data_IF_015426375530
#
_entry.id   IF_015426375530
#
_cell.length_a   1.000
_cell.length_b   1.000
_cell.length_c   1.000
_cell.angle_alpha   90.00
_cell.angle_beta   90.00
_cell.angle_gamma   90.00
#
_symmetry.space_group_name_H-M   'P 1'
#
loop_
_entity.id
_entity.type
_entity.pdbx_description
1 polymer ?
#
# COMPACT_ATOMS: atom_id res chain seq x y z
N UNK A 1 0.36 -27.38 17.58
CA UNK A 1 1.12 -26.86 17.19
C UNK A 1 0.89 -26.17 15.87
N UNK A 2 0.81 -24.07 15.87
CA UNK A 2 -0.17 -23.92 14.75
C UNK A 2 1.12 -24.03 13.15
N UNK A 3 0.65 -24.18 12.39
CA UNK A 3 1.25 -24.56 10.72
C UNK A 3 1.70 -23.23 10.66
N UNK A 4 2.68 -23.41 9.91
CA UNK A 4 3.61 -22.36 9.42
C UNK A 4 2.67 -21.30 8.82
N UNK A 5 1.78 -21.67 7.77
CA UNK A 5 1.17 -20.68 7.19
C UNK A 5 -0.06 -19.57 8.71
N UNK A 6 -0.56 -20.52 9.66
CA UNK A 6 -1.13 -19.88 10.99
C UNK A 6 -0.05 -18.84 11.21
N UNK A 7 1.12 -19.01 11.58
CA UNK A 7 1.95 -18.03 12.20
C UNK A 7 2.16 -17.12 11.32
N UNK A 8 2.10 -16.88 10.06
CA UNK A 8 2.52 -15.88 9.07
C UNK A 8 1.07 -15.11 8.90
N UNK A 9 -0.28 -15.64 8.90
CA UNK A 9 -1.33 -14.87 9.28
C UNK A 9 -1.21 -14.12 10.24
N UNK A 10 -0.92 -14.53 11.32
CA UNK A 10 -0.88 -14.25 12.90
C UNK A 10 0.03 -13.13 13.12
N UNK A 11 0.87 -12.65 12.01
CA UNK A 11 2.43 -11.88 12.25
C UNK A 11 1.23 -10.77 11.22
N UNK A 12 0.63 -11.11 10.48
CA UNK A 12 0.11 -10.45 9.75
C UNK A 12 -0.82 -9.19 10.19
N UNK A 13 -1.43 -9.85 11.32
CA UNK A 13 -2.90 -9.61 12.13
C UNK A 13 -2.22 -8.35 13.16
N UNK A 14 -1.19 -8.66 14.06
CA UNK A 14 -0.53 -8.42 14.52
C UNK A 14 0.49 -7.35 14.17
N UNK A 15 0.89 -7.13 13.08
CA UNK A 15 1.11 -5.89 12.33
C UNK A 15 0.57 -5.24 11.76
N UNK A 16 -0.78 -5.58 11.28
CA UNK A 16 -1.77 -4.64 10.89
C UNK A 16 -2.63 -3.58 12.19
N UNK A 17 -2.51 -4.34 13.53
CA UNK A 17 -2.57 -3.95 14.91
C UNK A 17 -1.64 -2.69 15.22
N UNK A 18 -0.35 -3.03 15.19
CA UNK A 18 1.10 -2.21 15.59
C UNK A 18 0.83 -0.90 14.41
N UNK A 19 0.84 -1.46 12.86
CA UNK A 19 1.07 -0.02 11.89
C UNK A 19 0.11 1.49 12.37
N UNK A 20 -1.02 0.92 13.06
CA UNK A 20 -2.48 2.46 13.18
C UNK A 20 -1.83 2.63 14.62
N UNK A 21 -0.92 2.22 15.70
CA UNK A 21 -0.70 2.31 16.85
C UNK A 21 0.28 3.92 16.85
N UNK A 22 0.57 4.59 16.14
CA UNK A 22 1.16 5.69 15.61
C UNK A 22 1.76 6.38 14.15
N UNK A 23 1.66 7.77 13.93
CA UNK A 23 1.97 8.17 12.85
C UNK A 23 3.24 7.78 12.33
N UNK A 24 4.21 7.37 12.91
CA UNK A 24 5.39 7.23 12.65
C UNK A 24 4.98 5.79 11.87
N UNK A 25 4.44 4.96 12.50
CA UNK A 25 4.61 3.27 12.22
C UNK A 25 3.69 3.00 10.98
N UNK A 26 2.15 4.03 10.60
CA UNK A 26 1.47 4.47 9.47
C UNK A 26 2.34 4.84 8.49
N UNK A 27 2.86 5.98 8.30
CA UNK A 27 3.85 6.66 7.84
C UNK A 27 5.06 5.86 6.56
N UNK A 28 5.47 5.06 8.03
CA UNK A 28 6.77 3.78 7.33
C UNK A 28 5.97 2.45 6.65
N UNK A 29 4.77 2.23 6.88
CA UNK A 29 4.23 1.55 6.04
C UNK A 29 3.05 1.61 4.81
N UNK A 30 3.16 3.17 4.84
CA UNK A 30 2.41 3.80 3.46
C UNK A 30 4.01 3.95 2.37
N UNK A 31 4.56 4.52 3.44
CA UNK A 31 6.38 4.23 2.63
C UNK A 31 6.76 3.20 1.25
N UNK A 32 6.76 1.84 2.64
CA UNK A 32 6.71 0.56 1.78
C UNK A 32 5.55 0.08 0.84
N UNK A 33 4.50 0.86 1.09
CA UNK A 33 3.40 0.38 0.01
C UNK A 33 3.70 1.06 -1.22
N UNK A 34 4.01 2.18 -1.02
CA UNK A 34 4.34 2.94 -2.30
C UNK A 34 5.58 2.32 -3.22
N UNK A 35 6.30 1.92 -2.57
CA UNK A 35 7.18 1.04 -3.53
C UNK A 35 6.85 -0.05 -3.82
N UNK A 36 5.42 -0.82 -3.47
CA UNK A 36 5.35 -2.19 -3.41
C UNK A 36 3.68 -2.09 -3.88
N UNK A 37 3.22 -0.67 -4.77
CA UNK A 37 2.24 -0.49 -4.83
C UNK A 37 1.24 -1.94 -5.87
N UNK A 38 1.94 -2.19 -6.59
CA UNK A 38 1.44 -3.50 -7.42
C UNK A 38 1.21 -4.64 -6.73
N UNK A 39 1.67 -4.98 -5.68
CA UNK A 39 0.58 -5.75 -4.55
C UNK A 39 -0.10 -5.47 -4.06
N UNK A 40 -1.57 -6.27 -3.47
CA UNK A 40 -2.34 -5.96 -2.65
C UNK A 40 -1.70 -5.78 -1.25
N UNK A 41 -2.93 -5.08 -0.44
CA UNK A 41 -2.29 -4.71 0.88
C UNK A 41 -1.88 -5.90 1.86
N UNK A 42 -2.58 -7.03 1.90
CA UNK A 42 -2.51 -8.15 2.83
C UNK A 42 -0.96 -8.28 2.25
N UNK A 43 -0.40 -8.35 0.91
CA UNK A 43 0.94 -8.70 0.65
C UNK A 43 1.77 -7.84 0.65
N UNK A 44 1.20 -6.46 0.48
CA UNK A 44 2.23 -5.08 1.16
C UNK A 44 2.59 -5.74 2.76
N UNK A 45 1.67 -5.38 3.52
CA UNK A 45 1.80 -5.41 5.06
C UNK A 45 2.77 -6.69 5.48
N UNK A 46 1.97 -8.15 4.69
CA UNK A 46 3.49 -9.07 4.59
C UNK A 46 4.67 -8.96 4.22
N UNK A 47 5.03 -8.07 3.36
CA UNK A 47 5.96 -7.67 2.92
C UNK A 47 7.11 -6.80 4.28
N UNK A 48 5.87 -5.75 4.41
CA UNK A 48 6.89 -4.80 5.65
C UNK A 48 6.95 -5.12 6.90
N UNK A 49 5.96 -6.36 7.10
CA UNK A 49 6.38 -6.99 8.54
C UNK A 49 7.77 -7.85 8.24
N UNK A 50 8.02 -7.89 7.73
CA UNK A 50 9.26 -8.70 7.50
C UNK A 50 10.88 -8.34 6.88
N UNK A 51 10.56 -7.13 5.94
CA UNK A 51 11.91 -6.42 5.03
C UNK A 51 10.90 -4.81 5.00
N UNK A 52 10.71 -3.81 6.05
CA UNK A 52 10.29 -2.76 5.54
C UNK A 52 11.05 -1.74 4.70
N UNK A 53 12.21 -2.08 4.15
CA UNK A 53 13.23 -1.19 3.26
C UNK A 53 13.25 -2.07 1.94
N UNK A 54 11.96 -3.12 1.77
CA UNK A 54 12.09 -3.66 0.71
C UNK A 54 11.74 -2.70 -0.66
N UNK A 55 12.03 -2.89 -1.90
CA UNK A 55 12.07 -2.03 -2.64
C UNK A 55 11.31 -2.27 -4.26
N UNK A 56 11.67 -3.67 -4.54
CA UNK A 56 11.08 -4.48 -5.73
C UNK A 56 10.90 -5.66 -5.36
N UNK A 57 9.82 -6.71 -5.10
CA UNK A 57 10.18 -7.87 -4.94
C UNK A 57 9.35 -8.55 -5.90
N UNK A 58 9.88 -10.22 -6.35
CA UNK A 58 9.39 -10.84 -7.17
C UNK A 58 9.97 -12.06 -6.94
N UNK A 59 8.97 -13.18 -7.11
CA UNK A 59 9.35 -14.46 -7.09
C UNK A 59 10.81 -15.10 -7.76
N UNK A 60 11.38 -16.12 -7.17
CA UNK A 60 12.44 -16.70 -7.77
C UNK A 60 12.27 -17.10 -9.37
N UNK A 61 11.22 -17.57 -9.62
CA UNK A 61 11.73 -18.01 -11.70
C UNK A 61 11.52 -16.38 -11.85
N UNK A 62 11.05 -15.54 -11.72
CA UNK A 62 10.74 -14.08 -12.63
C UNK A 62 12.05 -13.34 -12.38
N UNK A 63 13.19 -13.45 -11.12
CA UNK A 63 14.61 -13.32 -10.88
C UNK A 63 15.13 -13.53 -11.90
N UNK A 64 15.21 -15.07 -12.24
CA UNK A 64 15.98 -16.26 -12.41
C UNK A 64 15.73 -15.99 -13.98
N UNK A 65 14.42 -16.35 -14.45
CA UNK A 65 13.94 -17.00 -15.73
C UNK A 65 14.01 -15.58 -16.78
N UNK A 66 13.13 -14.60 -16.30
CA UNK A 66 12.71 -13.58 -16.97
C UNK A 66 14.11 -12.41 -16.93
N UNK A 67 14.45 -12.19 -15.46
CA UNK A 67 15.40 -10.98 -15.13
C UNK A 67 16.75 -11.78 -15.43
N UNK A 68 17.47 -12.65 -15.78
CA UNK A 68 18.54 -13.33 -15.37
C UNK A 68 19.22 -12.54 -14.81
N UNK A 69 18.34 -12.89 -13.47
CA UNK A 69 19.41 -12.15 -12.12
C UNK A 69 19.28 -13.45 -11.52
N UNK A 70 19.94 -13.94 -10.22
CA UNK A 70 20.44 -15.11 -9.61
C UNK A 70 20.00 -14.43 -7.99
N UNK A 71 19.11 -15.06 -7.31
CA UNK A 71 18.85 -14.97 -5.89
C UNK A 71 19.92 -15.40 -4.96
N UNK A 72 20.96 -14.63 -4.15
CA UNK A 72 22.09 -14.71 -3.35
C UNK A 72 21.72 -15.95 -2.79
N UNK A 73 23.07 -16.76 -2.47
CA UNK A 73 22.57 -17.69 -1.80
C UNK A 73 22.83 -17.57 -0.09
N UNK A 74 22.05 -17.96 0.75
CA UNK A 74 21.86 -17.55 1.88
C UNK A 74 20.45 -16.23 2.06
N UNK A 75 19.89 -15.70 0.96
CA UNK A 75 18.65 -14.57 1.09
C UNK A 75 17.58 -15.50 1.35
N UNK A 76 16.95 -14.98 2.52
CA UNK A 76 15.73 -15.34 2.96
C UNK A 76 14.39 -14.74 2.30
N UNK A 77 14.16 -15.68 1.68
CA UNK A 77 13.10 -15.48 1.35
C UNK A 77 11.43 -14.61 1.75
N UNK A 78 10.84 -13.36 1.55
CA UNK A 78 10.11 -13.20 1.87
C UNK A 78 8.56 -13.86 1.77
N UNK A 79 8.00 -14.47 3.21
CA UNK A 79 6.65 -15.20 2.67
C UNK A 79 5.67 -14.79 2.70
N UNK A 80 4.74 -14.87 1.78
CA UNK A 80 3.01 -14.49 1.70
C UNK A 80 2.09 -15.47 1.70
N UNK A 81 0.83 -15.35 1.86
CA UNK A 81 -0.02 -16.43 2.20
C UNK A 81 -0.83 -16.17 1.05
N UNK A 82 -0.48 -16.99 0.14
CA UNK A 82 -1.42 -17.49 -1.17
C UNK A 82 -2.64 -18.52 -0.37
N UNK A 83 -3.65 -17.61 -1.21
CA UNK A 83 -4.77 -17.70 -0.65
C UNK A 83 -5.51 -18.22 -1.64
N UNK A 84 -5.04 -18.65 -3.02
CA UNK A 84 -5.53 -18.55 -4.60
C UNK A 84 -6.29 -20.04 -4.52
N UNK A 85 -6.45 -20.85 -3.78
CA UNK A 85 -6.81 -22.30 -3.50
C UNK A 85 -7.49 -22.71 -2.09
N UNK A 86 -8.34 -23.59 -1.92
CA UNK A 86 -8.96 -23.91 -1.04
C UNK A 86 -8.15 -24.12 0.81
N UNK A 87 -6.96 -24.36 0.09
CA UNK A 87 -5.76 -24.56 1.16
C UNK A 87 -4.75 -23.61 1.08
N UNK A 88 -4.91 -22.88 2.10
CA UNK A 88 -3.74 -21.57 1.73
C UNK A 88 -2.53 -22.25 2.03
N UNK A 89 -1.35 -21.92 1.04
CA UNK A 89 0.13 -22.03 1.30
C UNK A 89 0.65 -20.96 1.09
N UNK A 90 2.02 -21.41 1.37
CA UNK A 90 3.25 -20.04 1.65
C UNK A 90 3.95 -20.00 -0.05
N UNK A 91 4.09 -18.64 -0.23
CA UNK A 91 5.02 -18.69 -1.52
C UNK A 91 5.86 -17.45 -1.07
N UNK A 92 7.09 -17.35 -1.99
CA UNK A 92 7.96 -16.63 -1.59
C UNK A 92 8.23 -15.61 -2.42
N UNK A 93 8.29 -14.05 -1.82
CA UNK A 93 9.56 -13.58 -3.19
C UNK A 93 10.84 -12.79 -2.45
N UNK A 94 11.76 -12.81 -3.11
CA UNK A 94 12.87 -12.22 -2.88
C UNK A 94 12.96 -10.61 -3.17
N UNK A 95 13.20 -9.37 -2.58
CA UNK A 95 14.00 -8.27 -2.88
C UNK A 95 14.84 -8.31 -4.08
N UNK A 96 15.02 -6.86 -4.90
CA UNK A 96 16.20 -6.81 -5.86
C UNK A 96 17.39 -6.75 -5.34
N UNK A 97 17.43 -6.25 -3.74
CA UNK A 97 18.47 -5.96 -3.13
C UNK A 97 19.11 -7.73 -3.18
N UNK A 98 18.48 -8.78 -2.63
CA UNK A 98 18.52 -9.97 -2.42
C UNK A 98 19.56 -10.96 -3.86
N UNK A 99 19.42 -9.86 -5.04
CA UNK A 99 19.66 -11.05 -6.04
C UNK A 99 21.17 -9.97 -7.04
N UNK A 100 21.92 -10.90 -7.19
CA UNK A 100 22.82 -10.45 -8.06
C UNK A 100 22.96 -10.62 -9.81
N UNK A 101 23.52 -10.27 -11.14
CA UNK A 101 23.28 -10.00 -12.30
C UNK A 101 24.54 -9.95 -12.76
N UNK A 102 24.48 -11.07 -14.03
CA UNK A 102 25.80 -10.90 -14.75
C UNK A 102 25.43 -10.01 -16.05
N UNK A 103 26.47 -10.04 -16.88
CA UNK A 103 26.40 -8.96 -17.95
C UNK A 103 25.43 -8.96 -18.95
N UNK A 104 24.69 -10.47 -18.94
CA UNK A 104 23.02 -10.49 -19.82
C UNK A 104 21.96 -10.44 -18.64
N UNK A 105 22.03 -9.91 -17.61
CA UNK A 105 20.97 -9.31 -16.56
C UNK A 105 20.42 -8.34 -16.82
N UNK A 106 19.16 -8.29 -16.85
CA UNK A 106 17.98 -7.17 -17.02
C UNK A 106 17.87 -6.20 -15.54
N UNK A 107 18.36 -4.99 -15.53
CA UNK A 107 18.02 -4.77 -14.38
C UNK A 107 16.59 -4.24 -14.29
N UNK A 108 15.91 -3.93 -13.04
CA UNK A 108 14.51 -3.71 -12.71
C UNK A 108 14.34 -2.41 -13.12
N UNK A 109 13.37 -2.21 -13.99
CA UNK A 109 13.02 -0.46 -13.75
C UNK A 109 12.15 -0.20 -12.94
N UNK A 110 13.35 0.60 -11.92
CA UNK A 110 12.39 1.22 -10.86
C UNK A 110 12.18 2.72 -12.07
N UNK A 111 10.99 2.99 -11.76
CA UNK A 111 10.67 4.20 -12.55
C UNK A 111 10.63 5.65 -11.29
N UNK A 112 11.01 6.47 -11.77
CA UNK A 112 11.45 7.73 -10.62
C UNK A 112 10.81 9.05 -11.41
N UNK A 113 9.92 9.60 -10.80
CA UNK A 113 9.48 11.09 -10.84
C UNK A 113 10.72 11.60 -10.77
N UNK A 114 10.25 12.85 -11.82
CA UNK A 114 11.07 14.04 -11.94
C UNK A 114 10.50 14.83 -12.66
N UNK A 115 10.92 16.34 -11.97
CA UNK A 115 10.30 17.63 -12.48
C UNK A 115 9.80 17.65 -14.05
N UNK A 116 11.27 17.11 -14.48
CA UNK A 116 10.61 17.26 -16.18
C UNK A 116 9.21 16.31 -16.69
N UNK A 117 9.12 15.46 -16.02
CA UNK A 117 7.82 14.42 -16.05
C UNK A 117 6.56 15.58 -15.33
N UNK A 118 6.27 16.27 -14.60
CA UNK A 118 5.41 17.04 -14.37
C UNK A 118 3.98 17.54 -15.13
N UNK A 119 4.46 18.33 -16.21
CA UNK A 119 3.28 18.13 -17.01
C UNK A 119 2.99 17.44 -17.68
N UNK A 120 3.34 16.38 -18.58
CA UNK A 120 2.69 15.00 -18.67
C UNK A 120 2.19 14.37 -17.24
N UNK A 121 2.66 14.17 -16.55
CA UNK A 121 2.11 13.49 -15.40
C UNK A 121 0.86 13.92 -15.06
N UNK A 122 0.75 15.18 -15.00
CA UNK A 122 -0.31 16.10 -14.86
C UNK A 122 -1.61 16.37 -15.76
N UNK A 123 -1.03 16.25 -17.00
CA UNK A 123 -1.92 16.44 -18.29
C UNK A 123 -2.62 14.46 -18.40
N UNK A 124 -1.92 13.72 -17.90
CA UNK A 124 -2.23 12.30 -18.14
C UNK A 124 -3.43 12.08 -16.92
N UNK A 125 -3.40 12.44 -15.33
CA UNK A 125 -4.24 12.73 -14.54
C UNK A 125 -5.12 13.45 -14.63
N UNK A 126 -5.38 14.70 -15.55
CA UNK A 126 -6.30 15.16 -16.06
C UNK A 126 -7.48 14.64 -17.52
N UNK A 127 -6.61 13.68 -18.20
CA UNK A 127 -7.05 13.20 -18.87
C UNK A 127 -7.76 11.81 -18.44
N UNK A 128 -7.45 10.96 -17.58
CA UNK A 128 -8.00 10.14 -16.76
C UNK A 128 -9.38 9.87 -15.99
N UNK A 129 -8.98 11.35 -15.05
CA UNK A 129 -9.44 11.76 -14.01
C UNK A 129 -10.19 12.47 -14.04
N UNK A 130 -10.42 13.29 -14.71
CA UNK A 130 -11.24 14.80 -15.07
C UNK A 130 -10.71 15.68 -13.66
N UNK A 131 -9.21 15.88 -13.09
CA UNK A 131 -8.91 16.33 -12.41
C UNK A 131 -7.98 17.39 -12.82
N UNK A 132 -8.02 18.85 -13.03
CA UNK A 132 -7.70 19.72 -13.03
C UNK A 132 -6.03 19.95 -12.52
N UNK A 133 -4.86 20.08 -12.84
CA UNK A 133 -3.29 20.45 -12.34
C UNK A 133 -3.04 21.84 -12.32
N UNK A 134 -4.53 22.86 -11.77
CA UNK A 134 -3.60 23.97 -12.14
C UNK A 134 -3.04 24.32 -10.74
N UNK A 135 -3.62 23.68 -9.29
CA UNK A 135 -3.18 24.06 -8.11
C UNK A 135 -1.82 23.37 -7.51
N UNK A 136 -1.46 22.70 -8.63
CA UNK A 136 -0.19 21.47 -9.12
C UNK A 136 -0.24 20.08 -8.59
N UNK A 137 0.94 19.38 -8.91
CA UNK A 137 0.56 18.24 -8.73
C UNK A 137 0.28 17.29 -7.92
N UNK A 138 0.70 17.99 -5.81
CA UNK A 138 0.14 17.68 -4.98
C UNK A 138 -1.60 17.44 -4.76
N UNK A 139 -2.12 18.87 -5.21
CA UNK A 139 -3.27 18.70 -4.88
C UNK A 139 -4.05 17.87 -6.35
N UNK A 140 -3.58 18.32 -7.18
CA UNK A 140 -4.35 17.08 -8.47
C UNK A 140 -4.25 15.45 -7.54
N UNK A 141 -3.12 15.18 -7.30
CA UNK A 141 -3.00 13.43 -6.67
C UNK A 141 -4.50 13.45 -5.71
N UNK A 142 -4.04 14.82 -5.00
CA UNK A 142 -5.22 14.92 -3.72
C UNK A 142 -6.92 14.49 -3.84
N UNK A 143 -6.88 15.09 -5.25
CA UNK A 143 -8.19 15.26 -5.69
C UNK A 143 -8.70 14.12 -6.30
N UNK A 144 -7.73 13.43 -7.07
CA UNK A 144 -7.57 12.10 -7.65
C UNK A 144 -8.17 11.08 -6.38
N UNK A 145 -7.26 10.91 -5.26
CA UNK A 145 -7.69 9.83 -4.20
C UNK A 145 -8.74 10.39 -3.23
N UNK A 146 -9.28 11.26 -3.21
CA UNK A 146 -10.51 12.01 -3.10
C UNK A 146 -11.81 11.08 -3.84
N UNK A 147 -11.52 11.66 -5.32
CA UNK A 147 -13.02 10.76 -6.11
C UNK A 147 -12.36 8.98 -6.13
N UNK A 148 -11.45 8.75 -6.01
CA UNK A 148 -11.43 7.39 -6.25
C UNK A 148 -11.98 6.72 -4.82
N UNK A 149 -11.36 7.52 -3.70
CA UNK A 149 -11.82 6.84 -1.93
C UNK A 149 -13.50 6.98 -1.97
N UNK A 150 -13.93 7.88 -2.69
CA UNK A 150 -15.32 7.98 -2.57
C UNK A 150 -16.05 7.51 -3.49
N UNK A 151 -15.46 6.79 -4.72
CA UNK A 151 -16.26 5.71 -5.43
C UNK A 151 -16.25 4.56 -4.53
N UNK A 152 -14.96 3.88 -4.06
CA UNK A 152 -14.59 2.88 -3.30
C UNK A 152 -15.26 3.07 -2.22
N UNK A 153 -15.65 3.68 -1.04
CA UNK A 153 -16.88 3.99 0.05
C UNK A 153 -18.29 3.47 -0.59
N UNK A 154 -18.63 4.43 -2.15
CA UNK A 154 -19.93 3.67 -2.21
C UNK A 154 -20.19 2.62 -2.12
N UNK A 155 -19.20 1.44 -3.04
CA UNK A 155 -19.37 0.32 -3.50
C UNK A 155 -19.05 -0.96 -2.00
N UNK A 156 -18.15 -0.37 -1.27
CA UNK A 156 -17.97 -0.90 -0.14
C UNK A 156 -18.48 -0.66 1.25
N UNK A 157 -19.64 0.57 1.29
CA UNK A 157 -19.75 0.93 2.60
C UNK A 157 -20.46 0.05 3.78
N UNK A 158 -21.41 -0.98 3.43
CA UNK A 158 -22.21 -2.16 3.99
C UNK A 158 -21.36 -2.96 4.28
N UNK A 159 -20.13 -3.39 3.84
CA UNK A 159 -18.95 -4.09 4.05
C UNK A 159 -18.14 -3.78 5.54
N UNK A 160 -17.57 -2.44 5.21
CA UNK A 160 -17.15 -1.65 5.79
C UNK A 160 -17.59 -1.02 7.23
N UNK A 161 -18.71 -0.63 7.00
CA UNK A 161 -19.82 -0.75 8.27
C UNK A 161 -19.80 -2.03 9.09
N UNK A 162 -20.14 -3.00 8.53
CA UNK A 162 -20.29 -4.46 9.19
C UNK A 162 -19.07 -4.91 9.69
N UNK A 163 -17.94 -4.48 10.00
CA UNK A 163 -16.98 -4.91 10.54
C UNK A 163 -15.79 -3.56 11.62
N UNK A 164 -16.84 -2.71 12.06
CA UNK A 164 -16.11 -2.19 12.89
C UNK A 164 -16.43 -2.52 14.12
N UNK A 165 -17.00 -3.46 14.87
CA UNK A 165 -17.33 -4.09 16.03
C UNK A 165 -16.08 -3.94 16.82
N UNK A 166 -15.76 -3.87 17.48
CA UNK A 166 -14.14 -3.65 18.31
C UNK A 166 -13.44 -2.73 17.89
N UNK A 167 -13.95 -2.12 17.22
CA UNK A 167 -12.90 -1.00 16.94
C UNK A 167 -12.77 0.14 17.58
N UNK A 168 -12.46 1.51 17.37
CA UNK A 168 -12.77 2.75 18.00
C UNK A 168 -13.84 3.23 17.26
N UNK A 169 -14.21 2.71 16.37
CA UNK A 169 -15.25 3.47 15.18
C UNK A 169 -16.89 2.55 15.53
N UNK A 170 -16.68 1.75 16.66
CA UNK A 170 -18.33 1.05 17.11
C UNK A 170 -19.19 1.81 17.40
N UNK A 171 -19.37 2.90 18.32
CA UNK A 171 -20.37 3.61 18.57
C UNK A 171 -20.74 4.97 17.36
N UNK A 172 -19.75 4.67 16.38
CA UNK A 172 -19.88 5.77 14.97
C UNK A 172 -21.21 5.32 14.04
N UNK A 173 -22.40 6.03 14.14
CA UNK A 173 -22.98 5.99 13.25
C UNK A 173 -22.21 5.72 11.44
N UNK A 174 -23.46 5.24 10.73
CA UNK A 174 -22.47 4.91 9.27
C UNK A 174 -22.30 6.64 8.54
N UNK A 175 -22.47 7.93 8.81
CA UNK A 175 -22.44 8.74 8.41
C UNK A 175 -20.81 9.30 8.95
N UNK A 176 -20.72 9.02 10.43
CA UNK A 176 -19.18 9.06 11.11
C UNK A 176 -18.37 8.31 10.60
N UNK A 177 -18.85 7.07 10.54
CA UNK A 177 -17.91 6.14 10.07
C UNK A 177 -17.37 6.57 8.38
N UNK A 178 -18.33 6.77 7.58
CA UNK A 178 -17.67 6.96 6.48
C UNK A 178 -16.83 8.41 6.11
N UNK A 179 -17.42 9.49 7.11
CA UNK A 179 -16.67 10.79 6.99
C UNK A 179 -14.64 10.07 7.85
N UNK A 180 -14.87 9.53 8.83
CA UNK A 180 -13.63 8.72 9.10
C UNK A 180 -12.56 8.17 8.33
N UNK A 181 -13.44 7.13 7.26
CA UNK A 181 -12.91 6.48 6.31
C UNK A 181 -12.62 7.35 5.39
N UNK A 182 -13.47 8.18 4.88
CA UNK A 182 -12.58 8.82 3.84
C UNK A 182 -11.60 10.00 4.24
N UNK A 183 -11.47 10.37 5.50
CA UNK A 183 -10.20 11.29 6.00
C UNK A 183 -9.18 10.34 5.86
N UNK A 184 -8.77 9.23 6.49
CA UNK A 184 -8.62 8.10 6.68
C UNK A 184 -7.62 8.09 5.10
N UNK A 185 -8.39 7.52 4.13
CA UNK A 185 -8.17 6.96 3.23
C UNK A 185 -7.15 7.67 2.07
N UNK A 186 -8.29 9.17 2.15
CA UNK A 186 -7.42 9.96 1.10
C UNK A 186 -6.32 10.75 1.65
N UNK A 187 -6.22 11.08 3.08
CA UNK A 187 -4.22 11.16 3.72
C UNK A 187 -3.60 10.31 3.23
N UNK A 188 -3.86 9.03 2.63
CA UNK A 188 -3.06 7.79 3.20
C UNK A 188 -2.59 7.19 1.57
N UNK A 189 -3.70 8.07 0.40
CA UNK A 189 -3.68 7.39 -0.48
C UNK A 189 -2.48 8.38 -1.02
N UNK A 190 -3.02 9.72 -0.73
CA UNK A 190 -2.05 11.07 -1.20
C UNK A 190 -0.85 10.66 -0.80
N UNK A 191 -0.77 10.79 0.43
CA UNK A 191 0.95 10.30 1.21
C UNK A 191 1.59 8.98 0.21
N UNK A 192 0.77 8.58 -0.13
CA UNK A 192 1.35 6.60 -1.00
C UNK A 192 1.75 7.33 -2.09
N UNK A 193 0.98 8.09 -3.39
CA UNK A 193 1.57 8.72 -4.31
C UNK A 193 2.71 9.63 -4.23
N UNK A 194 2.78 10.57 -3.14
CA UNK A 194 3.74 11.62 -2.91
C UNK A 194 5.16 10.65 -2.68
N UNK A 195 5.21 9.83 -2.17
CA UNK A 195 6.17 8.99 -1.39
C UNK A 195 6.58 8.08 -3.03
N UNK A 196 5.69 7.79 -3.37
CA UNK A 196 6.20 6.88 -4.65
C UNK A 196 6.60 8.12 -5.84
N UNK A 197 6.65 9.20 -5.84
CA UNK A 197 6.74 10.29 -6.75
C UNK A 197 8.21 10.80 -5.91
N UNK A 198 9.10 10.36 -4.72
CA UNK A 198 9.95 10.78 -4.18
C UNK A 198 9.38 12.38 -3.83
N UNK A 199 8.28 12.68 -3.85
CA UNK A 199 7.95 14.17 -3.00
C UNK A 199 8.03 13.91 -1.27
N UNK A 200 8.37 15.07 -0.93
CA UNK A 200 8.49 14.33 0.82
C UNK A 200 7.50 14.91 1.09
N UNK A 201 6.18 14.08 1.82
CA UNK A 201 4.73 14.20 1.88
C UNK A 201 4.80 14.60 3.11
N UNK A 202 6.25 15.15 4.32
CA UNK A 202 6.34 15.64 5.33
C UNK A 202 6.04 17.33 4.89
N UNK A 203 6.39 17.67 3.81
CA UNK A 203 5.80 19.21 3.24
C UNK A 203 4.59 19.73 3.17
N UNK A 204 3.59 18.65 3.14
CA UNK A 204 2.16 18.72 2.91
C UNK A 204 1.33 18.12 3.86
N UNK A 205 1.93 17.42 4.84
CA UNK A 205 0.91 16.62 6.22
C UNK A 205 1.58 16.66 7.37
N UNK A 206 0.69 16.42 8.20
CA UNK A 206 1.39 17.14 9.58
C UNK A 206 0.68 15.37 10.42
N UNK A 207 1.12 15.22 11.48
CA UNK A 207 0.58 14.08 12.14
C UNK A 207 -1.43 14.24 12.65
N UNK A 208 -1.82 15.42 12.53
CA UNK A 208 -2.82 16.10 12.76
C UNK A 208 -3.89 15.82 11.78
N UNK A 209 -3.87 15.21 10.41
CA UNK A 209 -3.79 14.63 8.96
C UNK A 209 -4.07 13.25 9.42
N UNK A 210 -3.73 12.47 10.22
CA UNK A 210 -3.83 10.98 10.64
C UNK A 210 -4.72 10.72 11.26
N UNK A 211 -5.59 11.95 12.16
CA UNK A 211 -5.87 11.05 13.82
C UNK A 211 -6.99 10.09 13.34
N UNK A 212 -7.84 10.44 11.87
CA UNK A 212 -8.90 8.91 11.91
C UNK A 212 -8.03 8.01 11.32
N UNK A 213 -6.86 7.56 11.07
CA UNK A 213 -6.79 6.52 10.70
C UNK A 213 -6.63 5.68 12.18
N UNK A 214 -5.86 6.15 13.41
CA UNK A 214 -5.91 5.10 14.53
C UNK A 214 -7.27 5.00 15.37
N UNK A 215 -8.79 5.34 14.53
CA UNK A 215 -9.64 4.90 14.56
C UNK A 215 -9.98 3.20 14.14
N UNK A 216 -9.51 2.71 13.12
CA UNK A 216 -9.28 2.01 12.27
C UNK A 216 -8.23 0.59 13.08
N UNK A 217 -8.36 0.12 14.14
CA UNK A 217 -7.21 -0.10 15.16
C UNK A 217 -7.79 -1.72 15.56
N UNK A 218 -8.77 -2.58 14.69
CA UNK A 218 -8.86 -3.69 14.43
C UNK A 218 -8.05 -4.17 12.74
N UNK A 219 -7.55 -5.73 13.04
CA UNK A 219 -6.59 -6.57 11.95
C UNK A 219 -7.73 -6.10 10.60
N UNK A 220 -9.11 -6.46 10.72
CA UNK A 220 -10.15 -6.09 9.79
C UNK A 220 -11.00 -4.31 9.03
N UNK A 221 -10.59 -3.27 10.12
CA UNK A 221 -10.87 -2.43 9.49
C UNK A 221 -9.44 -1.97 9.41
N UNK A 222 -8.35 -1.88 9.18
CA UNK A 222 -7.22 -1.61 9.13
C UNK A 222 -7.12 -2.52 7.72
N UNK A 223 -7.12 -3.54 7.62
CA UNK A 223 -7.67 -4.13 6.63
C UNK A 223 -8.62 -3.58 5.10
N UNK A 224 -9.45 -2.79 5.18
CA UNK A 224 -10.88 -2.41 4.71
C UNK A 224 -10.07 -0.81 4.53
N UNK A 225 -9.27 -0.37 5.39
CA UNK A 225 -8.88 0.87 4.72
C UNK A 225 -7.40 0.32 4.06
N UNK A 226 -6.58 0.04 4.54
CA UNK A 226 -5.56 -0.49 3.83
C UNK A 226 -5.63 -0.90 1.91
N UNK A 227 -6.86 -1.63 1.97
CA UNK A 227 -7.23 -2.09 0.66
C UNK A 227 -7.54 -1.19 -0.16
N UNK A 228 -8.13 -0.12 0.36
CA UNK A 228 -8.88 0.89 -0.75
C UNK A 228 -7.54 1.80 -1.14
N UNK A 229 -6.49 2.12 -0.01
CA UNK A 229 -5.42 2.68 -0.26
C UNK A 229 -4.61 2.03 -1.39
N UNK A 230 -4.69 0.75 -1.16
CA UNK A 230 -3.61 -0.15 -1.96
C UNK A 230 -4.21 -0.27 -3.68
N UNK A 231 -5.50 -0.32 -3.35
CA UNK A 231 -6.34 -0.28 -5.25
C UNK A 231 -6.51 1.14 -5.56
N UNK A 232 -6.65 2.15 -4.84
CA UNK A 232 -6.93 3.77 -5.45
C UNK A 232 -4.95 4.31 -6.03
N UNK A 233 -4.07 3.89 -4.80
CA UNK A 233 -2.98 3.88 -5.30
C UNK A 233 -2.23 3.00 -6.80
N UNK A 234 -2.66 1.57 -6.37
CA UNK A 234 -2.68 1.54 -7.88
C UNK A 234 -3.21 1.74 -9.17
N UNK A 235 -4.66 2.50 -9.09
CA UNK A 235 -5.13 2.94 -10.15
C UNK A 235 -4.23 4.20 -10.82
N UNK A 236 -3.91 4.87 -9.60
CA UNK A 236 -3.44 5.87 -10.28
C UNK A 236 -1.57 5.59 -11.08
N UNK A 237 -1.04 4.46 -10.36
CA UNK A 237 0.66 4.42 -10.80
C UNK A 237 0.52 3.28 -11.68
N UNK A 238 -0.34 3.06 -12.42
CA UNK A 238 -0.28 1.97 -13.67
C UNK A 238 -0.84 3.01 -14.69
#
# INVERSE_FOLDING_TARGET
MPSKVQLYAQMADRTAEQITGSYQKWTAFLTTAARLYKYPYNEQLMIFAQRPEATACAEYDLWNKQMRRYVRRGSKGIALVDTSSDQPKLRYVFDVSDTSGGENSRRPYLWEYRQEHREVVSAALEQRFDVSGENGLADQMERVAAQLVDEYWHDNRRDIVGIVDGSFLEDYDEFNIGAAFRNAAVVSTTYTLLSRCGMQPGDYFEHEDFLNVFDFNTPQTVAALGTAISQSSELVLR
#
